data_IF_217386384542
#
_entry.id   IF_217386384542
#
_cell.length_a   1.000
_cell.length_b   1.000
_cell.length_c   1.000
_cell.angle_alpha   90.00
_cell.angle_beta   90.00
_cell.angle_gamma   90.00
#
_symmetry.space_group_name_H-M   'P 1'
#
loop_
_entity.id
_entity.type
_entity.pdbx_description
1 polymer ?
#
# COMPACT_ATOMS: atom_id res chain seq x y z
N UNK A 1 -4.16 23.33 -26.31
CA UNK A 1 -5.45 22.85 -25.62
C UNK A 1 -5.10 22.49 -24.17
N UNK A 2 -6.74 23.01 -23.40
CA UNK A 2 -6.47 22.74 -22.23
C UNK A 2 -6.44 21.43 -21.54
N UNK A 3 -5.38 21.10 -20.66
CA UNK A 3 -5.07 19.87 -20.01
C UNK A 3 -6.04 20.42 -18.57
N UNK A 4 -7.58 20.13 -18.45
CA UNK A 4 -8.04 19.83 -17.60
C UNK A 4 -7.29 19.02 -16.18
N UNK A 5 -6.78 19.74 -15.72
CA UNK A 5 -6.07 18.92 -14.31
C UNK A 5 -7.14 18.38 -13.77
N UNK A 6 -7.29 17.25 -13.45
CA UNK A 6 -8.22 16.40 -12.72
C UNK A 6 -8.29 17.21 -11.51
N UNK A 7 -9.85 17.65 -11.50
CA UNK A 7 -10.34 18.79 -10.37
C UNK A 7 -9.70 18.21 -9.15
N UNK A 8 -9.11 18.55 -8.38
CA UNK A 8 -8.70 18.34 -7.00
C UNK A 8 -9.67 18.40 -6.10
N UNK A 9 -9.86 17.03 -5.36
CA UNK A 9 -10.46 16.80 -4.21
C UNK A 9 -10.18 16.62 -2.99
N UNK A 10 -10.17 18.18 -2.01
CA UNK A 10 -9.54 18.00 -0.96
C UNK A 10 -10.27 16.95 0.34
N UNK A 11 -11.59 16.56 -0.01
CA UNK A 11 -11.73 16.14 0.87
C UNK A 11 -11.15 14.08 0.88
N UNK A 12 -10.68 13.40 -0.47
CA UNK A 12 -9.95 12.75 -0.56
C UNK A 12 -8.83 12.81 -0.26
N UNK A 13 -7.95 13.76 0.20
CA UNK A 13 -6.55 14.19 0.75
C UNK A 13 -6.99 13.70 2.33
N UNK A 14 -8.14 14.79 2.70
CA UNK A 14 -8.50 15.10 4.28
C UNK A 14 -9.04 13.40 4.71
N UNK A 15 -9.35 12.20 3.86
CA UNK A 15 -10.02 10.95 4.23
C UNK A 15 -8.83 9.95 4.70
N UNK A 16 -7.25 10.86 3.37
CA UNK A 16 -6.23 9.55 3.71
C UNK A 16 -5.60 10.21 5.03
N UNK A 17 -5.74 11.73 5.40
CA UNK A 17 -4.66 11.96 6.46
C UNK A 17 -5.82 11.64 7.93
N UNK A 18 -6.30 11.53 7.90
CA UNK A 18 -7.61 10.59 8.89
C UNK A 18 -7.05 9.29 8.78
N UNK A 19 -6.92 8.88 7.80
CA UNK A 19 -6.39 7.30 7.77
C UNK A 19 -4.93 6.91 8.31
N UNK A 20 -4.06 7.85 8.20
CA UNK A 20 -2.77 7.90 8.47
C UNK A 20 -2.97 7.82 9.95
N UNK A 21 -3.39 8.89 10.72
CA UNK A 21 -3.62 9.36 11.99
C UNK A 21 -4.39 7.95 12.73
N UNK A 22 -5.20 7.56 12.25
CA UNK A 22 -5.35 6.28 13.00
C UNK A 22 -4.88 5.28 13.22
N UNK A 23 -3.83 4.86 11.94
CA UNK A 23 -2.33 3.72 11.83
C UNK A 23 -1.26 4.67 13.17
N UNK A 24 -1.13 5.70 13.04
CA UNK A 24 0.32 6.39 14.04
C UNK A 24 -0.37 6.17 14.90
N UNK A 25 -1.43 6.40 15.61
CA UNK A 25 -2.22 6.17 16.96
C UNK A 25 -2.07 4.75 17.57
N UNK A 26 -2.81 3.76 16.75
CA UNK A 26 -2.58 2.44 17.13
C UNK A 26 -1.42 2.29 17.08
N UNK A 27 -0.03 2.28 16.21
CA UNK A 27 1.36 1.85 16.44
C UNK A 27 1.71 2.49 17.72
N UNK A 28 1.59 3.91 17.79
CA UNK A 28 1.99 4.47 19.01
C UNK A 28 1.63 4.20 20.51
N UNK A 29 0.64 3.42 20.44
CA UNK A 29 -0.16 2.43 21.73
C UNK A 29 -0.39 3.80 22.38
N UNK A 30 -1.36 4.90 22.10
CA UNK A 30 -1.62 5.77 22.96
C UNK A 30 -2.81 5.77 23.57
N UNK A 31 -2.53 5.31 24.96
CA UNK A 31 -3.56 5.03 25.82
C UNK A 31 -4.59 6.22 26.57
N UNK A 32 -6.06 6.12 26.44
CA UNK A 32 -6.17 6.88 27.51
C UNK A 32 -7.61 6.39 27.98
N UNK A 33 -7.24 6.62 29.32
CA UNK A 33 -7.67 5.77 30.84
C UNK A 33 -7.37 4.32 30.99
N UNK A 34 -6.20 3.85 30.69
CA UNK A 34 -5.76 2.37 30.30
C UNK A 34 -6.10 1.39 28.94
N UNK A 35 -7.24 2.13 28.31
CA UNK A 35 -7.57 1.19 26.89
C UNK A 35 -6.51 2.55 25.57
N UNK A 36 -6.36 1.57 24.95
CA UNK A 36 -5.66 1.76 23.33
C UNK A 36 -6.95 2.75 22.64
N UNK A 37 -6.73 4.15 22.37
CA UNK A 37 -7.59 5.21 21.96
C UNK A 37 -8.42 4.61 20.48
N UNK A 38 -7.70 4.05 19.88
CA UNK A 38 -8.04 3.37 18.51
C UNK A 38 -7.56 1.89 18.40
N UNK A 39 -8.13 0.69 18.78
CA UNK A 39 -7.55 -0.31 18.57
C UNK A 39 -7.56 -0.97 17.46
N UNK A 40 -9.13 0.10 16.61
CA UNK A 40 -8.84 -0.69 15.33
C UNK A 40 -8.09 0.16 14.17
N UNK A 41 -7.49 1.41 14.48
CA UNK A 41 -6.58 2.12 13.93
C UNK A 41 -6.12 1.68 12.64
N UNK A 42 -5.15 0.00 12.78
CA UNK A 42 -5.07 -0.71 11.84
C UNK A 42 -5.40 -0.48 10.57
N UNK A 43 -7.31 -0.29 10.63
CA UNK A 43 -8.01 -0.15 9.33
C UNK A 43 -7.71 0.94 8.44
N UNK A 44 -6.94 1.97 8.99
CA UNK A 44 -6.31 3.11 7.90
C UNK A 44 -5.76 2.55 7.11
N UNK A 45 -4.95 1.18 6.99
CA UNK A 45 -4.32 0.81 5.77
C UNK A 45 -5.52 0.63 5.06
N UNK A 46 -6.48 -0.45 5.05
CA UNK A 46 -7.13 -0.66 3.68
C UNK A 46 -8.34 0.60 3.65
N UNK A 47 -8.44 1.53 4.22
CA UNK A 47 -8.95 2.59 3.98
C UNK A 47 -8.32 3.47 3.19
N UNK A 48 -7.00 3.65 3.33
CA UNK A 48 -5.68 3.88 2.01
C UNK A 48 -6.02 3.08 0.85
N UNK A 49 -6.10 1.74 0.82
CA UNK A 49 -6.12 1.44 0.07
C UNK A 49 -7.34 1.41 -0.98
N UNK A 50 -8.23 1.54 -0.65
CA UNK A 50 -9.91 1.45 -1.33
C UNK A 50 -9.56 3.11 -1.90
N UNK A 51 -9.10 4.26 -1.37
CA UNK A 51 -8.97 5.38 -1.73
C UNK A 51 -7.94 5.27 -3.18
N UNK A 52 -6.92 5.05 -2.77
CA UNK A 52 -5.86 4.00 -4.04
C UNK A 52 -6.91 3.58 -5.14
N UNK A 53 -7.51 2.78 -4.71
CA UNK A 53 -8.30 2.02 -6.14
C UNK A 53 -9.56 3.18 -6.99
N UNK A 54 -9.58 3.59 -6.08
CA UNK A 54 -10.72 4.88 -6.20
C UNK A 54 -10.31 6.13 -7.61
N UNK A 55 -8.93 6.61 -6.46
CA UNK A 55 -7.87 7.68 -7.24
C UNK A 55 -7.17 7.08 -9.22
N UNK A 56 -7.09 5.96 -8.78
CA UNK A 56 -6.23 4.77 -10.09
C UNK A 56 -7.75 4.98 -10.88
N UNK A 57 -8.21 4.48 -10.61
CA UNK A 57 -9.88 4.31 -11.71
C UNK A 57 -10.23 5.56 -11.75
N UNK A 58 -10.41 6.59 -11.39
CA UNK A 58 -10.11 8.06 -12.14
C UNK A 58 -9.52 8.71 -12.90
N UNK A 59 -8.24 8.30 -12.48
CA UNK A 59 -7.35 8.75 -13.27
C UNK A 59 -6.80 8.26 -15.25
N UNK A 60 -7.16 7.02 -14.60
CA UNK A 60 -7.39 6.17 -15.65
C UNK A 60 -8.58 6.07 -16.88
N UNK A 61 -9.43 6.14 -16.04
CA UNK A 61 -11.00 6.30 -17.17
C UNK A 61 -11.18 8.32 -17.47
N UNK A 62 -10.38 8.56 -16.95
CA UNK A 62 -10.35 9.99 -17.13
C UNK A 62 -9.81 10.87 -18.48
N UNK A 63 -8.10 9.48 -18.50
CA UNK A 63 -7.42 9.70 -19.54
C UNK A 63 -7.83 8.99 -21.06
N UNK A 64 -8.57 7.64 -20.32
CA UNK A 64 -9.29 6.98 -22.19
C UNK A 64 -10.00 7.58 -22.47
N UNK A 65 -11.21 8.65 -21.57
CA UNK A 65 -12.16 9.35 -22.23
C UNK A 65 -11.75 10.53 -22.46
N UNK A 66 -10.60 11.15 -22.34
CA UNK A 66 -10.12 12.03 -22.99
C UNK A 66 -9.08 11.80 -24.43
N UNK A 67 -8.70 10.85 -24.43
CA UNK A 67 -7.41 10.40 -25.56
C UNK A 67 -7.59 9.34 -26.13
N UNK A 68 -8.58 8.27 -25.81
CA UNK A 68 -8.67 7.08 -26.01
C UNK A 68 -7.54 6.28 -26.10
N UNK A 69 -6.81 6.15 -25.01
CA UNK A 69 -5.63 5.49 -24.91
C UNK A 69 -5.06 5.82 -23.33
N UNK A 70 -4.29 4.79 -22.74
CA UNK A 70 -3.42 4.78 -20.91
C UNK A 70 -2.07 5.00 -21.93
N UNK A 71 -1.33 6.41 -21.28
CA UNK A 71 0.24 6.21 -21.61
C UNK A 71 0.59 5.62 -20.19
N UNK A 72 1.28 4.51 -20.13
CA UNK A 72 1.72 3.61 -19.10
C UNK A 72 2.88 4.25 -18.78
N UNK A 73 3.94 4.80 -19.77
CA UNK A 73 5.35 5.79 -19.06
C UNK A 73 4.74 7.13 -18.35
N UNK A 74 3.32 7.52 -18.87
CA UNK A 74 3.17 8.99 -18.15
C UNK A 74 2.46 8.43 -16.63
N UNK A 75 1.94 7.86 -16.49
CA UNK A 75 0.99 6.98 -15.39
C UNK A 75 2.67 6.89 -14.50
N UNK A 76 3.49 5.65 -14.86
CA UNK A 76 4.54 5.24 -13.69
C UNK A 76 5.20 6.23 -13.47
N UNK A 77 5.67 7.23 -14.59
CA UNK A 77 6.63 8.22 -14.28
C UNK A 77 6.12 9.16 -13.24
N UNK A 78 5.01 9.63 -13.23
CA UNK A 78 4.38 10.12 -12.06
C UNK A 78 4.59 9.87 -11.22
N UNK A 79 4.27 8.41 -10.44
CA UNK A 79 4.60 7.82 -9.73
C UNK A 79 5.90 8.00 -8.75
N UNK A 80 6.48 7.60 -9.70
CA UNK A 80 8.23 7.26 -9.36
C UNK A 80 8.51 8.80 -9.10
N UNK A 81 8.37 9.50 -9.50
CA UNK A 81 8.68 11.21 -8.94
C UNK A 81 7.93 11.43 -7.82
N UNK A 82 6.98 10.93 -7.42
CA UNK A 82 5.90 11.16 -6.06
C UNK A 82 6.44 10.14 -4.95
N UNK A 83 6.85 9.18 -5.38
CA UNK A 83 7.45 8.12 -4.58
C UNK A 83 9.26 8.01 -3.93
N UNK A 84 9.79 7.87 -4.98
CA UNK A 84 10.71 7.67 -5.04
C UNK A 84 11.51 8.29 -4.29
N UNK A 85 11.88 9.85 -4.79
CA UNK A 85 12.04 10.34 -3.51
C UNK A 85 12.19 10.42 -2.45
N UNK A 86 11.32 10.53 -1.81
CA UNK A 86 11.11 10.18 -0.15
C UNK A 86 11.39 8.93 0.33
N UNK A 87 10.99 8.00 -0.13
CA UNK A 87 11.38 6.66 -0.02
C UNK A 87 13.42 6.77 0.15
N UNK A 88 13.71 7.20 -1.09
CA UNK A 88 15.33 7.11 -1.14
C UNK A 88 16.10 8.18 -0.19
N UNK A 89 15.08 9.20 0.36
CA UNK A 89 15.73 10.19 1.09
C UNK A 89 15.38 9.49 2.61
N UNK A 90 14.36 8.79 3.00
CA UNK A 90 14.49 7.95 4.43
C UNK A 90 15.54 6.67 4.33
N UNK A 91 16.14 6.14 3.12
CA UNK A 91 16.91 5.21 3.10
C UNK A 91 17.97 5.20 3.13
N UNK A 92 18.30 6.60 3.00
CA UNK A 92 19.90 7.28 3.27
C UNK A 92 20.32 7.96 4.44
N UNK A 93 19.17 8.66 4.81
CA UNK A 93 19.33 9.65 6.30
C UNK A 93 19.11 8.33 7.11
N UNK A 94 18.48 7.19 7.20
CA UNK A 94 18.38 5.75 7.99
C UNK A 94 20.33 5.44 7.91
N UNK A 95 20.64 5.05 6.72
CA UNK A 95 22.00 4.41 6.81
C UNK A 95 23.31 4.26 7.54
N UNK A 96 23.57 5.73 8.09
CA UNK A 96 24.66 5.86 8.83
C UNK A 96 23.27 6.21 10.25
N UNK A 97 22.79 5.71 10.80
CA UNK A 97 22.19 5.59 11.97
C UNK A 97 22.14 3.91 12.20
N UNK A 98 21.60 3.78 11.47
CA UNK A 98 21.73 1.85 11.45
C UNK A 98 23.02 1.16 11.35
N UNK A 99 24.15 2.00 10.35
CA UNK A 99 25.20 1.71 11.15
C UNK A 99 26.09 1.72 12.26
N UNK A 100 25.74 2.63 12.90
CA UNK A 100 26.66 2.92 14.38
C UNK A 100 25.88 2.14 15.39
N UNK A 101 24.20 1.82 15.24
CA UNK A 101 23.28 1.50 16.54
C UNK A 101 23.25 -0.44 16.17
N UNK A 102 22.91 -0.72 15.00
CA UNK A 102 22.34 -2.27 15.12
C UNK A 102 23.51 -2.95 15.17
N UNK A 103 23.43 -3.90 15.66
CA UNK A 103 24.36 -4.96 15.36
C UNK A 103 24.61 -6.00 14.22
N UNK A 104 25.58 -6.51 14.03
CA UNK A 104 25.64 -7.00 12.37
C UNK A 104 24.74 -7.78 12.09
N UNK A 105 23.98 -8.57 12.44
CA UNK A 105 22.65 -9.49 12.01
C UNK A 105 21.75 -8.33 11.76
N UNK A 106 21.12 -7.40 12.74
CA UNK A 106 20.23 -6.36 12.47
C UNK A 106 20.38 -6.11 11.10
N UNK A 107 21.75 -5.45 11.04
CA UNK A 107 22.16 -4.71 9.74
C UNK A 107 21.91 -5.16 8.73
N UNK A 108 22.11 -6.73 8.44
CA UNK A 108 22.04 -7.55 7.33
C UNK A 108 20.08 -7.52 7.19
N UNK A 109 19.63 -7.72 8.05
CA UNK A 109 17.96 -7.62 7.86
C UNK A 109 17.58 -6.38 7.79
N UNK A 110 18.19 -4.92 8.29
CA UNK A 110 17.58 -3.53 7.14
C UNK A 110 18.36 -3.54 6.45
N UNK A 111 19.39 -3.95 5.61
CA UNK A 111 19.81 -3.75 4.09
C UNK A 111 18.60 -4.61 3.48
N UNK A 112 18.56 -5.94 3.64
CA UNK A 112 17.54 -6.69 3.47
C UNK A 112 16.13 -6.62 3.20
N UNK A 113 15.63 -5.80 4.22
CA UNK A 113 14.32 -5.25 4.25
C UNK A 113 14.70 -4.02 3.19
N UNK A 114 15.76 -2.69 3.33
CA UNK A 114 15.59 -2.04 2.05
C UNK A 114 15.46 -2.41 0.98
N UNK A 115 16.35 -3.51 0.50
CA UNK A 115 16.22 -4.02 -0.87
C UNK A 115 15.02 -4.51 -0.91
N UNK A 116 14.16 -5.17 -0.02
CA UNK A 116 13.04 -5.41 -0.39
C UNK A 116 11.67 -4.28 -0.62
N UNK A 117 12.18 -3.21 -0.11
CA UNK A 117 11.16 -2.13 -0.46
C UNK A 117 11.31 -1.12 -1.64
N UNK A 118 12.44 -1.32 -1.93
CA UNK A 118 13.11 -0.67 -3.91
C UNK A 118 12.30 -1.35 -4.57
N UNK A 119 12.51 -2.72 -4.56
CA UNK A 119 11.79 -3.74 -5.39
C UNK A 119 10.32 -3.73 -5.12
N UNK A 120 9.99 -3.14 -4.00
CA UNK A 120 8.12 -3.29 -3.56
C UNK A 120 8.00 -4.73 -3.34
N UNK A 121 8.37 -5.27 -2.89
CA UNK A 121 8.03 -6.71 -2.74
C UNK A 121 8.18 -6.66 -0.48
N UNK A 122 8.31 -5.88 -0.18
CA UNK A 122 8.38 -5.75 1.36
C UNK A 122 7.01 -6.88 1.94
N UNK A 123 6.57 -6.71 1.20
CA UNK A 123 5.49 -7.49 2.17
C UNK A 123 5.55 -8.92 1.66
N UNK A 124 6.22 -9.47 0.96
CA UNK A 124 6.74 -11.08 1.22
C UNK A 124 7.70 -11.16 2.41
N UNK A 125 8.42 -9.98 2.15
CA UNK A 125 10.04 -10.14 3.39
C UNK A 125 9.03 -10.33 4.71
N UNK A 126 8.47 -9.32 4.76
CA UNK A 126 7.69 -9.23 6.40
C UNK A 126 6.76 -10.04 6.90
N UNK A 127 6.28 -11.05 5.57
CA UNK A 127 5.62 -11.96 5.96
C UNK A 127 6.03 -13.29 6.26
N UNK A 128 7.30 -13.77 5.43
CA UNK A 128 8.24 -13.98 5.92
C UNK A 128 9.36 -14.20 7.56
N UNK A 129 9.16 -12.82 7.41
CA UNK A 129 10.23 -12.77 8.57
C UNK A 129 10.11 -12.30 9.73
N UNK A 130 8.69 -11.69 10.00
CA UNK A 130 7.91 -11.44 11.45
C UNK A 130 6.93 -12.63 11.58
N UNK A 131 6.52 -13.63 10.57
CA UNK A 131 5.75 -14.33 10.80
C UNK A 131 4.30 -13.99 12.10
N UNK A 132 4.40 -13.20 12.86
CA UNK A 132 3.36 -12.31 13.03
C UNK A 132 3.34 -10.84 12.80
N UNK A 133 1.65 -10.41 12.64
CA UNK A 133 1.88 -9.23 12.36
C UNK A 133 1.97 -8.23 13.91
N UNK A 134 2.74 -7.64 13.93
CA UNK A 134 2.64 -6.77 15.46
C UNK A 134 3.66 -7.28 16.44
N UNK A 135 4.42 -8.22 16.11
CA UNK A 135 5.68 -8.74 17.01
C UNK A 135 6.09 -8.09 17.88
N UNK A 136 6.53 -7.77 18.71
CA UNK A 136 7.59 -6.98 19.24
C UNK A 136 9.12 -6.55 19.05
N UNK A 137 9.19 -7.74 17.70
CA UNK A 137 10.63 -7.51 17.25
C UNK A 137 10.09 -6.17 15.64
N UNK A 138 8.77 -5.95 15.36
CA UNK A 138 8.57 -5.32 14.44
C UNK A 138 8.44 -3.86 15.07
N UNK A 139 8.59 -3.96 16.38
CA UNK A 139 8.97 -2.32 16.63
C UNK A 139 10.62 -1.97 16.38
N UNK A 140 11.48 -2.77 16.13
CA UNK A 140 12.80 -3.09 15.75
C UNK A 140 12.89 -3.06 14.27
N UNK A 141 12.04 -2.76 13.36
CA UNK A 141 12.14 -2.94 11.76
C UNK A 141 11.76 -1.46 11.29
N UNK A 142 12.55 -0.88 11.02
CA UNK A 142 12.51 0.65 10.44
C UNK A 142 11.37 0.83 9.12
N UNK A 143 11.52 -0.05 8.12
CA UNK A 143 11.05 -0.34 6.96
C UNK A 143 9.62 -1.28 6.85
N UNK A 144 9.65 -1.74 8.09
CA UNK A 144 8.15 -2.42 8.26
C UNK A 144 7.18 -1.43 7.48
N UNK A 145 7.10 -0.46 7.77
CA UNK A 145 5.38 0.11 7.09
C UNK A 145 5.82 0.20 5.63
N UNK A 146 6.95 -0.07 4.29
CA UNK A 146 6.95 -0.63 3.44
C UNK A 146 5.83 -1.36 2.38
N UNK A 147 5.71 -2.53 3.57
CA UNK A 147 4.82 -3.58 3.35
C UNK A 147 3.51 -2.87 2.58
N UNK A 148 3.03 -1.61 2.87
CA UNK A 148 1.76 -1.42 2.62
C UNK A 148 2.18 -0.63 1.29
N UNK A 149 3.04 -0.11 1.00
CA UNK A 149 3.92 0.40 -0.28
C UNK A 149 3.84 -0.16 -1.48
N UNK A 150 4.60 -1.63 -0.79
CA UNK A 150 5.01 -2.77 -1.90
C UNK A 150 3.69 -3.19 -2.47
N UNK A 151 2.56 -3.08 -2.03
CA UNK A 151 1.07 -4.25 -1.66
C UNK A 151 -0.03 -2.53 -2.74
N UNK A 152 0.74 -1.42 -3.00
CA UNK A 152 -0.37 -0.43 -3.31
C UNK A 152 0.67 -0.74 -4.71
N UNK A 153 1.87 -0.35 -4.75
CA UNK A 153 2.60 -0.59 -6.12
C UNK A 153 2.16 -1.79 -7.07
N UNK A 154 2.10 -2.88 -6.50
CA UNK A 154 1.45 -4.01 -7.40
C UNK A 154 0.33 -3.72 -7.58
N UNK A 155 -0.51 -3.18 -7.04
CA UNK A 155 -1.90 -2.92 -7.65
C UNK A 155 -1.56 -2.29 -8.34
N UNK A 156 -1.24 -0.86 -8.25
CA UNK A 156 -0.95 -0.35 -9.70
C UNK A 156 -0.09 -0.78 -11.03
N UNK A 157 0.48 -1.52 -10.37
CA UNK A 157 1.41 -2.68 -11.97
C UNK A 157 0.44 -3.05 -12.32
N UNK A 158 -0.60 -3.80 -11.78
CA UNK A 158 -1.57 -4.71 -11.80
C UNK A 158 -3.30 -4.19 -12.72
N UNK A 159 -3.57 -3.37 -12.22
CA UNK A 159 -4.97 -2.71 -12.28
C UNK A 159 -4.69 -1.88 -13.49
N UNK A 160 -4.13 -0.82 -14.03
CA UNK A 160 -4.32 -0.23 -15.51
C UNK A 160 -4.06 -1.05 -16.59
N UNK A 161 -3.07 -2.65 -16.52
CA UNK A 161 -3.35 -3.61 -17.63
C UNK A 161 -4.45 -4.40 -17.71
N UNK A 162 -5.29 -4.38 -16.79
CA UNK A 162 -6.70 -5.00 -16.47
C UNK A 162 -7.47 -4.42 -16.99
N UNK A 163 -7.98 -2.58 -16.62
CA UNK A 163 -8.57 -1.81 -16.96
C UNK A 163 -8.58 -1.71 -18.78
N UNK A 164 -7.54 -2.08 -19.08
CA UNK A 164 -7.03 -1.43 -20.89
C UNK A 164 -7.67 -2.84 -21.33
N UNK A 165 -7.07 -4.45 -20.98
CA UNK A 165 -7.84 -5.70 -21.12
C UNK A 165 -9.73 -5.72 -21.16
N UNK A 166 -9.81 -5.33 -20.28
CA UNK A 166 -11.40 -5.15 -19.49
C UNK A 166 -12.38 -4.36 -20.72
N UNK A 167 -11.56 -2.80 -20.68
CA UNK A 167 -12.32 -1.75 -21.23
C UNK A 167 -12.54 -1.86 -22.54
N UNK A 168 -12.34 -3.34 -23.15
CA UNK A 168 -12.32 -3.54 -24.94
C UNK A 168 -14.00 -4.70 -24.56
N UNK A 169 -14.38 -4.75 -23.68
CA UNK A 169 -14.94 -5.41 -23.20
C UNK A 169 -16.77 -5.18 -22.72
N UNK A 170 -16.35 -3.45 -22.21
CA UNK A 170 -17.11 -2.42 -21.65
C UNK A 170 -17.32 -2.13 -20.12
N UNK A 171 -17.53 -1.38 -19.40
CA UNK A 171 -17.67 -0.97 -18.17
C UNK A 171 -17.99 -1.92 -17.18
N UNK A 172 -18.94 -2.62 -17.86
CA UNK A 172 -19.58 -3.82 -17.27
C UNK A 172 -18.92 -5.37 -16.58
N UNK A 173 -18.15 -5.45 -17.54
CA UNK A 173 -17.02 -6.41 -17.46
C UNK A 173 -15.93 -5.94 -16.49
N UNK A 174 -15.46 -4.97 -16.08
CA UNK A 174 -14.27 -4.21 -14.87
C UNK A 174 -15.31 -4.30 -13.70
N UNK A 175 -16.46 -4.10 -13.67
CA UNK A 175 -17.41 -3.86 -12.48
C UNK A 175 -17.05 -5.65 -11.88
N UNK A 176 -17.84 -6.39 -12.46
CA UNK A 176 -17.87 -8.30 -12.39
C UNK A 176 -17.14 -8.43 -11.85
N UNK A 177 -15.94 -8.12 -12.46
CA UNK A 177 -14.30 -8.54 -12.30
C UNK A 177 -13.69 -8.36 -10.64
N UNK A 178 -14.01 -6.78 -10.86
CA UNK A 178 -13.55 -5.78 -9.36
C UNK A 178 -14.61 -6.87 -8.09
N UNK A 179 -16.24 -7.15 -8.19
CA UNK A 179 -16.90 -7.77 -7.27
C UNK A 179 -16.68 -8.74 -7.36
N UNK A 180 -15.74 -9.84 -8.26
CA UNK A 180 -15.83 -11.12 -8.28
C UNK A 180 -14.20 -11.23 -6.94
N UNK A 181 -13.30 -10.30 -7.81
CA UNK A 181 -12.02 -10.49 -6.90
C UNK A 181 -12.15 -10.07 -5.23
N UNK A 182 -13.25 -8.58 -4.71
CA UNK A 182 -13.29 -8.40 -3.98
C UNK A 182 -14.28 -9.39 -2.96
N UNK A 183 -14.84 -10.55 -3.72
CA UNK A 183 -15.99 -11.45 -2.85
C UNK A 183 -14.62 -12.72 -2.88
N UNK A 184 -14.26 -13.15 -3.37
CA UNK A 184 -13.10 -14.00 -3.56
C UNK A 184 -11.79 -13.55 -2.49
N UNK A 185 -11.43 -12.34 -2.59
CA UNK A 185 -10.34 -11.46 -1.61
C UNK A 185 -10.75 -12.02 -0.54
N UNK A 186 -12.35 -11.34 -0.17
CA UNK A 186 -12.55 -11.10 1.43
C UNK A 186 -13.39 -12.68 2.00
N UNK A 187 -13.04 -13.57 0.78
CA UNK A 187 -13.42 -15.28 1.56
C UNK A 187 -11.86 -15.56 1.56
N UNK A 188 -11.00 -15.59 1.19
CA UNK A 188 -9.95 -15.75 1.34
C UNK A 188 -9.29 -15.18 2.78
N UNK A 189 -9.84 -13.67 2.86
CA UNK A 189 -8.94 -13.26 4.28
C UNK A 189 -9.64 -14.03 5.77
N UNK A 190 -10.66 -14.71 5.41
CA UNK A 190 -11.88 -14.97 6.26
C UNK A 190 -11.21 -16.64 6.81
N UNK A 191 -10.95 -17.26 5.74
CA UNK A 191 -10.78 -18.05 5.76
C UNK A 191 -8.96 -18.46 6.22
N UNK A 192 -8.32 -17.40 6.01
CA UNK A 192 -6.97 -17.60 6.32
C UNK A 192 -6.46 -16.65 7.56
N UNK A 193 -7.15 -15.81 8.14
CA UNK A 193 -6.57 -14.86 8.88
C UNK A 193 -6.65 -16.11 10.38
N UNK A 194 -7.57 -17.43 10.67
CA UNK A 194 -7.41 -18.02 11.85
C UNK A 194 -6.17 -18.82 12.13
N UNK A 195 -5.70 -19.54 10.35
CA UNK A 195 -4.34 -20.36 10.10
C UNK A 195 -3.07 -19.67 9.78
N UNK A 196 -2.97 -18.52 9.49
CA UNK A 196 -2.01 -17.33 8.92
C UNK A 196 -2.41 -16.33 9.38
N UNK A 197 -2.25 -14.90 10.14
CA UNK A 197 -2.94 -13.63 10.45
C UNK A 197 -1.61 -12.96 9.84
N UNK A 198 -0.38 -12.93 9.43
CA UNK A 198 0.76 -12.48 9.11
C UNK A 198 -0.03 -12.19 7.17
N UNK A 199 0.11 -13.64 7.13
CA UNK A 199 -0.10 -13.83 5.56
C UNK A 199 -1.37 -13.06 5.07
N UNK A 200 -2.45 -13.28 6.07
CA UNK A 200 -3.63 -12.79 5.86
C UNK A 200 -3.44 -11.24 5.90
N UNK A 201 -2.82 -10.35 6.96
CA UNK A 201 -2.44 -9.00 6.70
C UNK A 201 -1.49 -8.88 5.86
N UNK A 202 -0.19 -9.34 5.24
CA UNK A 202 0.63 -8.93 4.08
C UNK A 202 0.42 -9.01 2.89
N UNK A 203 -0.61 -9.61 2.39
CA UNK A 203 -1.05 -10.12 0.86
C UNK A 203 -1.56 -9.38 0.26
N UNK A 204 -1.93 -9.32 -1.10
CA UNK A 204 -2.81 -8.36 -2.00
C UNK A 204 -3.89 -9.28 -2.04
N UNK A 205 -4.08 -10.43 -2.16
CA UNK A 205 -4.83 -11.36 -2.17
C UNK A 205 -5.74 -11.39 -1.60
N UNK A 206 -5.53 -11.28 -0.53
CA UNK A 206 -6.63 -11.07 1.18
C UNK A 206 -7.13 -9.89 1.44
N UNK A 207 -6.90 -8.41 0.41
CA UNK A 207 -6.61 -7.12 0.68
C UNK A 207 -7.53 -6.16 -0.60
N UNK A 208 -7.76 -6.74 -1.70
CA UNK A 208 -8.43 -6.78 -2.82
C UNK A 208 -9.91 -5.56 -2.54
#
# INVERSE_FOLDING_TARGET
>A
MSSQSLTYRPEIDGLRAVAVFAVMIYHAKFELTGTNLLPGGFLGVDIFFVISGFLITSLLRDEWVETGRISFVGFYGRRIRRLLPALFLVMIVSLPLAWEILLPGQLLEFAKSQLASILFVSNFFWDVSLQEYGAESALLAPFLHTWSLAVEEQFYLLFPLLFVLLGKFGSAWLWRLLMALGVASFGLAVWIAPVDNSSAFYMLHTRF
#
